data_IF_904339614444
#
_entry.id   IF_904339614444
#
_cell.length_a   1.000
_cell.length_b   1.000
_cell.length_c   1.000
_cell.angle_alpha   90.00
_cell.angle_beta   90.00
_cell.angle_gamma   90.00
#
_symmetry.space_group_name_H-M   'P 1'
#
loop_
_entity.id
_entity.type
_entity.pdbx_description
1 polymer ?
#
# COMPACT_ATOMS: atom_id res chain seq x y z
N UNK A 1 -19.20 9.21 -7.37
CA UNK A 1 -18.91 8.50 -6.06
C UNK A 1 -18.69 9.57 -5.37
N UNK A 2 -19.49 9.49 -4.08
CA UNK A 2 -19.04 10.69 -2.91
C UNK A 2 -18.10 9.93 -1.82
N UNK A 3 -17.36 10.44 -1.71
CA UNK A 3 -17.20 10.37 -0.11
C UNK A 3 -17.59 10.83 0.92
N UNK A 4 -18.56 9.95 1.58
CA UNK A 4 -19.09 10.32 2.67
C UNK A 4 -18.62 10.45 4.28
N UNK A 5 -17.16 9.73 4.69
CA UNK A 5 -16.78 9.90 5.72
C UNK A 5 -15.17 9.53 5.32
N UNK A 6 -13.93 10.02 6.87
CA UNK A 6 -13.21 9.34 6.40
C UNK A 6 -12.79 9.46 8.02
N UNK A 7 -12.48 8.44 8.68
CA UNK A 7 -12.19 8.18 10.16
C UNK A 7 -10.84 7.52 10.14
N UNK A 8 -10.20 8.38 11.01
CA UNK A 8 -8.54 7.57 11.10
C UNK A 8 -8.87 6.73 12.03
N UNK A 9 -7.89 5.48 12.03
CA UNK A 9 -7.81 4.22 12.63
C UNK A 9 -6.46 3.87 13.23
N UNK A 10 -6.14 4.85 14.59
CA UNK A 10 -5.16 4.76 15.63
C UNK A 10 -4.25 3.63 16.02
N UNK A 11 -5.07 2.52 15.43
CA UNK A 11 -4.68 1.35 15.67
C UNK A 11 -3.45 0.43 14.92
N UNK A 12 -3.57 0.75 13.60
CA UNK A 12 -3.41 0.60 12.34
C UNK A 12 -2.23 1.84 11.77
N UNK A 13 -3.00 2.71 12.30
CA UNK A 13 -2.35 4.11 11.25
C UNK A 13 -2.94 4.47 10.08
N UNK A 14 -3.70 3.74 9.87
CA UNK A 14 -4.50 3.99 8.35
C UNK A 14 -5.87 4.81 8.50
N UNK A 15 -6.42 5.17 7.52
CA UNK A 15 -7.56 6.12 7.80
C UNK A 15 -8.34 5.15 6.88
N UNK A 16 -9.67 5.33 7.20
CA UNK A 16 -10.86 4.20 6.50
C UNK A 16 -11.89 5.07 5.61
N UNK A 17 -11.98 5.24 4.54
CA UNK A 17 -12.64 5.87 3.51
C UNK A 17 -14.10 5.52 3.49
N UNK A 18 -14.67 6.02 3.50
CA UNK A 18 -16.44 5.36 3.21
C UNK A 18 -17.26 6.60 2.14
N UNK A 19 -18.02 5.62 1.06
CA UNK A 19 -18.34 6.01 0.16
C UNK A 19 -20.08 6.17 0.07
N UNK A 20 -20.37 6.43 -0.67
CA UNK A 20 -22.31 6.72 -0.75
C UNK A 20 -22.94 5.36 -1.35
N UNK A 21 -22.00 4.58 -1.91
CA UNK A 21 -22.46 3.46 -2.43
C UNK A 21 -21.94 2.04 -1.12
N UNK A 22 -22.16 2.52 -0.43
CA UNK A 22 -21.33 1.68 0.92
C UNK A 22 -20.29 0.75 0.56
N UNK A 23 -18.96 1.19 0.06
CA UNK A 23 -17.82 0.86 -0.21
C UNK A 23 -17.14 1.43 0.83
N UNK A 24 -15.93 0.35 1.57
CA UNK A 24 -15.17 0.97 2.31
C UNK A 24 -13.87 0.54 1.89
N UNK A 25 -12.62 1.89 2.21
CA UNK A 25 -11.07 1.70 1.74
C UNK A 25 -10.47 1.81 2.44
N UNK A 26 -9.67 0.90 2.85
CA UNK A 26 -8.87 1.45 4.23
C UNK A 26 -7.37 1.68 3.70
N UNK A 27 -6.59 2.53 3.63
CA UNK A 27 -5.31 3.21 3.07
C UNK A 27 -4.74 3.93 4.30
N UNK A 28 -3.19 4.65 3.43
CA UNK A 28 -2.41 5.26 4.18
C UNK A 28 -2.76 6.81 4.24
N UNK A 29 -2.72 7.04 5.29
CA UNK A 29 -3.34 9.14 5.31
C UNK A 29 -2.55 9.59 4.42
N UNK A 30 -1.68 9.46 3.63
CA UNK A 30 -0.83 10.41 3.28
C UNK A 30 -1.55 10.47 1.81
N UNK A 31 -2.37 9.75 1.40
CA UNK A 31 -2.92 9.75 0.11
C UNK A 31 -4.13 10.53 0.51
N UNK A 32 -4.50 10.81 1.25
CA UNK A 32 -5.26 12.13 1.55
C UNK A 32 -5.11 13.47 1.09
N UNK A 33 -3.49 13.72 1.40
CA UNK A 33 -3.28 14.71 0.59
C UNK A 33 -2.58 14.64 -0.98
N UNK A 34 -2.32 13.61 -0.70
CA UNK A 34 -2.26 13.28 -2.61
C UNK A 34 -3.36 13.29 -3.81
N UNK A 35 -4.31 13.25 -3.37
CA UNK A 35 -5.45 13.09 -3.74
C UNK A 35 -6.33 14.39 -3.29
N UNK A 36 -6.14 15.07 -2.42
CA UNK A 36 -6.67 16.97 -1.67
C UNK A 36 -7.91 16.09 -1.58
N UNK A 37 -8.37 14.52 -0.59
CA UNK A 37 -9.30 14.33 -0.62
C UNK A 37 -9.66 15.04 0.62
N UNK A 38 -11.35 15.25 1.14
CA UNK A 38 -12.10 15.70 2.61
C UNK A 38 -13.24 14.90 2.49
N UNK A 39 -13.93 14.70 3.69
CA UNK A 39 -15.03 14.00 3.60
C UNK A 39 -16.43 14.96 2.17
N UNK A 40 -17.27 14.44 2.00
CA UNK A 40 -17.95 15.13 1.39
C UNK A 40 -17.84 15.53 -0.26
N UNK A 41 -16.70 15.56 -0.66
CA UNK A 41 -15.75 15.51 -1.84
C UNK A 41 -16.71 14.56 -3.21
N UNK A 42 -16.85 14.70 -3.95
CA UNK A 42 -17.02 13.98 -5.11
C UNK A 42 -16.14 13.78 -5.84
N UNK A 43 -15.74 12.22 -6.46
CA UNK A 43 -14.80 11.66 -7.19
C UNK A 43 -15.66 10.86 -8.30
N UNK A 44 -15.16 11.43 -9.77
CA UNK A 44 -15.30 10.58 -10.47
C UNK A 44 -14.86 9.17 -10.74
N UNK A 45 -14.83 8.90 -11.81
CA UNK A 45 -14.65 7.42 -11.70
C UNK A 45 -13.32 6.74 -12.19
N UNK A 46 -12.68 8.11 -12.99
CA UNK A 46 -11.84 7.97 -13.44
C UNK A 46 -10.81 8.00 -11.67
N UNK A 47 -10.99 9.60 -11.06
CA UNK A 47 -10.35 10.06 -9.29
C UNK A 47 -10.30 8.54 -8.56
N UNK A 48 -11.64 7.97 -8.79
CA UNK A 48 -12.03 6.59 -7.83
C UNK A 48 -11.27 5.70 -8.56
N UNK A 49 -10.57 5.20 -9.47
CA UNK A 49 -9.98 3.90 -9.56
C UNK A 49 -8.34 4.30 -9.59
N UNK A 50 -8.08 5.64 -10.25
CA UNK A 50 -6.63 6.32 -9.70
C UNK A 50 -6.42 5.95 -8.05
N UNK A 51 -7.21 6.16 -7.28
CA UNK A 51 -7.22 6.30 -5.83
C UNK A 51 -6.86 4.99 -5.51
N UNK A 52 -7.82 3.84 -5.96
CA UNK A 52 -7.96 2.17 -5.60
C UNK A 52 -6.68 1.84 -5.86
N UNK A 53 -5.74 2.18 -7.02
CA UNK A 53 -4.48 1.32 -7.73
C UNK A 53 -3.42 2.71 -6.77
N UNK A 54 -3.82 3.64 -6.42
CA UNK A 54 -2.90 4.41 -5.22
C UNK A 54 -2.78 3.55 -4.02
N UNK A 55 -3.72 3.11 -3.60
CA UNK A 55 -4.35 2.36 -2.59
C UNK A 55 -3.77 1.00 -2.42
N UNK A 56 -3.30 0.13 -3.69
CA UNK A 56 -3.40 -1.07 -3.87
C UNK A 56 -1.71 -0.94 -3.52
N UNK A 57 -0.89 -0.03 -3.99
CA UNK A 57 0.30 0.30 -4.17
C UNK A 57 0.61 0.65 -2.64
N UNK A 58 -0.02 1.52 -1.93
CA UNK A 58 0.31 2.02 -0.78
C UNK A 58 0.46 0.22 0.00
N UNK A 59 -0.89 -0.10 -0.07
CA UNK A 59 -0.86 -1.60 0.78
C UNK A 59 0.02 -2.42 0.45
N UNK A 60 0.82 -2.81 -0.57
CA UNK A 60 1.49 -3.51 -0.67
C UNK A 60 2.96 -3.10 -0.44
N UNK A 61 3.21 -1.81 -0.36
CA UNK A 61 4.31 -1.28 0.31
C UNK A 61 4.79 -1.31 1.66
N UNK A 62 3.69 -1.05 2.32
CA UNK A 62 3.44 -1.03 3.93
C UNK A 62 3.69 -2.31 4.19
N UNK A 63 3.15 -3.76 3.45
CA UNK A 63 3.37 -5.00 3.99
C UNK A 63 4.56 -4.97 3.46
N UNK A 64 5.50 -4.82 2.67
CA UNK A 64 6.27 -5.24 2.43
C UNK A 64 7.48 -5.06 3.24
N UNK A 65 7.31 -3.55 3.51
CA UNK A 65 8.33 -3.01 4.47
C UNK A 65 8.37 -3.76 6.10
N UNK A 66 7.14 -4.57 6.61
CA UNK A 66 7.07 -5.27 7.52
C UNK A 66 7.44 -6.32 7.17
N UNK A 67 7.33 -7.42 6.18
CA UNK A 67 7.74 -8.34 6.28
C UNK A 67 9.48 -8.38 6.09
N UNK A 68 10.07 -7.28 5.04
CA UNK A 68 11.56 -7.00 4.91
C UNK A 68 12.02 -6.71 6.32
N UNK A 69 11.32 -5.89 7.56
CA UNK A 69 11.92 -5.56 8.65
C UNK A 69 11.87 -6.88 9.85
N UNK A 70 11.12 -7.91 9.63
CA UNK A 70 10.97 -8.69 10.34
C UNK A 70 11.80 -9.97 9.76
N UNK A 71 11.90 -10.27 8.97
CA UNK A 71 12.24 -11.20 8.31
C UNK A 71 13.76 -11.96 7.27
N UNK A 72 13.98 -10.16 6.79
CA UNK A 72 14.98 -10.36 5.63
C UNK A 72 15.13 -11.19 4.76
N UNK A 73 13.96 -10.92 3.78
CA UNK A 73 13.97 -11.81 2.69
C UNK A 73 13.67 -11.95 1.33
N UNK A 74 14.25 -13.04 0.57
CA UNK A 74 14.68 -12.70 -0.87
C UNK A 74 13.77 -11.61 -1.65
N UNK A 75 14.32 -10.82 -2.79
CA UNK A 75 13.11 -10.19 -3.72
C UNK A 75 11.99 -11.35 -4.35
N UNK A 76 12.32 -12.78 -4.55
CA UNK A 76 11.43 -13.86 -4.75
C UNK A 76 10.60 -14.14 -3.89
N UNK A 77 10.78 -14.19 -2.34
CA UNK A 77 10.32 -14.52 -1.58
C UNK A 77 9.41 -13.49 -0.48
N UNK A 78 9.99 -12.58 -1.10
CA UNK A 78 9.10 -11.20 -0.80
C UNK A 78 7.53 -10.75 -1.51
N UNK A 79 7.54 -10.98 -3.21
CA UNK A 79 6.64 -11.20 -3.90
C UNK A 79 6.13 -12.14 -3.79
N UNK A 80 6.28 -12.90 -3.51
CA UNK A 80 5.72 -14.38 -3.31
C UNK A 80 5.05 -14.25 -1.81
N UNK A 81 5.58 -13.55 -0.56
CA UNK A 81 4.84 -14.06 0.94
C UNK A 81 3.98 -12.42 0.25
N UNK A 82 4.15 -11.64 -0.38
CA UNK A 82 3.04 -10.59 -0.70
C UNK A 82 1.69 -10.94 -1.24
N UNK A 83 1.92 -12.12 -2.15
CA UNK A 83 0.93 -12.17 -3.50
C UNK A 83 0.01 -13.23 -2.21
N UNK A 84 0.38 -14.42 -1.68
CA UNK A 84 -0.09 -15.09 -0.20
C UNK A 84 -0.98 -14.37 0.86
N UNK A 85 -0.77 -12.85 0.91
CA UNK A 85 -1.07 -12.32 1.68
C UNK A 85 -2.37 -11.64 1.18
N UNK A 86 -2.66 -11.50 -0.15
CA UNK A 86 -4.29 -10.89 -0.72
C UNK A 86 -3.72 -9.99 -1.93
N UNK A 87 -2.03 -9.23 -1.77
CA UNK A 87 -1.78 -8.00 -2.86
C UNK A 87 -2.06 -9.20 -3.80
N UNK A 88 -2.37 -7.88 -5.48
CA UNK A 88 -2.26 -8.20 -6.71
C UNK A 88 -0.81 -8.35 -7.06
N UNK A 89 -0.51 -9.53 -7.86
CA UNK A 89 1.33 -9.84 -8.51
C UNK A 89 1.57 -8.42 -8.91
N UNK A 90 0.98 -7.61 -9.57
CA UNK A 90 1.40 -6.51 -10.14
C UNK A 90 2.17 -5.26 -9.21
N UNK A 91 1.05 -4.91 -8.05
CA UNK A 91 1.39 -3.91 -6.77
C UNK A 91 2.57 -4.98 -6.00
N UNK A 92 2.54 -6.42 -6.07
CA UNK A 92 4.09 -6.98 -5.26
C UNK A 92 5.41 -6.78 -5.79
N UNK A 93 5.03 -7.19 -7.26
CA UNK A 93 6.39 -6.35 -8.02
C UNK A 93 6.66 -5.28 -7.53
N UNK A 94 5.68 -4.05 -8.22
CA UNK A 94 5.84 -2.44 -7.50
C UNK A 94 6.72 -2.51 -6.14
N UNK A 95 6.01 -2.87 -5.45
CA UNK A 95 6.38 -2.66 -4.00
C UNK A 95 7.95 -3.30 -3.97
N UNK A 96 7.99 -4.75 -4.55
CA UNK A 96 9.77 -4.86 -4.17
C UNK A 96 10.78 -4.27 -4.98
N UNK A 97 10.31 -3.69 -6.38
CA UNK A 97 11.24 -3.08 -6.81
C UNK A 97 11.27 -1.71 -6.24
N UNK A 98 10.31 -0.59 -5.35
CA UNK A 98 10.26 0.33 -4.98
C UNK A 98 11.69 0.23 -3.70
N UNK A 99 11.65 -1.25 -3.03
CA UNK A 99 12.26 -1.42 -1.50
C UNK A 99 13.69 -1.71 -2.29
N UNK A 100 14.17 -2.14 -3.56
CA UNK A 100 15.18 -2.30 -4.16
C UNK A 100 15.38 -0.60 -4.43
N UNK A 101 14.98 -0.19 -4.98
CA UNK A 101 15.42 1.75 -5.60
C UNK A 101 15.86 2.08 -4.09
N UNK A 102 15.36 1.97 -3.00
CA UNK A 102 15.51 2.59 -1.64
C UNK A 102 16.78 1.87 -0.73
N UNK A 103 17.21 0.88 -1.44
CA UNK A 103 18.28 0.17 -1.09
C UNK A 103 17.83 -0.96 0.65
N UNK A 104 16.93 -0.39 0.64
CA UNK A 104 16.52 -1.44 1.79
C UNK A 104 16.49 -3.09 1.67
N UNK A 105 16.71 -3.46 0.80
CA UNK A 105 16.25 -5.28 0.40
C UNK A 105 17.92 -5.22 0.38
N UNK A 106 19.05 -4.31 -0.47
CA UNK A 106 20.04 -4.36 -0.82
C UNK A 106 20.35 -4.40 0.73
N UNK A 107 20.26 -3.89 1.41
CA UNK A 107 20.88 -3.83 2.97
C UNK A 107 20.67 -4.99 3.70
N UNK A 108 19.63 -5.30 3.81
CA UNK A 108 19.34 -6.29 4.19
C UNK A 108 19.51 -8.13 3.89
N UNK A 109 19.85 -7.68 2.79
CA UNK A 109 21.07 -9.03 1.78
C UNK A 109 22.36 -8.88 1.77
N UNK A 110 22.80 -8.22 2.44
CA UNK A 110 24.39 -7.23 2.67
C UNK A 110 25.43 -8.72 2.44
N UNK A 111 24.52 -9.72 3.49
CA UNK A 111 24.82 -10.78 4.42
C UNK A 111 24.94 -12.40 3.26
N UNK A 112 23.39 -12.01 2.56
CA UNK A 112 23.20 -13.22 1.40
C UNK A 112 23.69 -12.87 -0.02
N UNK A 113 24.32 -11.67 0.32
CA UNK A 113 25.00 -11.03 -1.26
C UNK A 113 26.21 -11.62 -1.52
N UNK A 114 26.51 -12.26 -0.27
CA UNK A 114 28.06 -13.05 -0.14
C UNK A 114 27.66 -14.54 -0.64
N UNK A 115 26.48 -15.08 -0.72
CA UNK A 115 25.71 -16.19 -1.71
C UNK A 115 26.52 -16.20 -3.09
#
# INVERSE_FOLDING_TARGET
MRLLSIQELPQSGRVKLVFDDETVLKTQPYLLADFGLYSGMELSEEDYQALLAAAGKASARARAVRIVAAAGVSERELQKRLVQKGEEAADAKEAVGWLKELHLLCLLYTSDAAD
#
